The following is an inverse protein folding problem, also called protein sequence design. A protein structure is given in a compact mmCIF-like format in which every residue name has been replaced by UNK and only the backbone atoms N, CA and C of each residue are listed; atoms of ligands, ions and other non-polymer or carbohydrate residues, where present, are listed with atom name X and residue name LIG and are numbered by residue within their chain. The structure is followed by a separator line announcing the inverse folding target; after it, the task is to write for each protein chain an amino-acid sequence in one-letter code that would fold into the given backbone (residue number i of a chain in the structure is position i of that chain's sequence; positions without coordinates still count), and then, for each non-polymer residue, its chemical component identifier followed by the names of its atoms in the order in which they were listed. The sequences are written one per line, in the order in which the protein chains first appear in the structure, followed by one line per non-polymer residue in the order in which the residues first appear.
data_IF_317000923592
#
_entry.id   IF_317000923592
#
_cell.length_a   1.000
_cell.length_b   1.000
_cell.length_c   1.000
_cell.angle_alpha   90.00
_cell.angle_beta   90.00
_cell.angle_gamma   90.00
#
_symmetry.space_group_name_H-M   'P 1'
#
loop_
_entity.id
_entity.type
_entity.pdbx_description
1 polymer ?
#
# COMPACT_ATOMS: atom_id res chain seq x y z
N UNK A 1 -13.35 2.37 -5.75
CA UNK A 1 -14.08 0.72 -4.98
C UNK A 1 -14.14 0.69 -3.72
N UNK A 2 -14.77 -0.02 -3.37
CA UNK A 2 -15.37 -0.03 -2.32
C UNK A 2 -13.93 -0.85 -1.21
N UNK A 3 -14.49 -0.19 -0.27
CA UNK A 3 -13.45 -0.92 1.11
C UNK A 3 -13.07 -2.17 1.58
N UNK A 4 -13.94 -3.24 1.04
CA UNK A 4 -14.05 -4.76 1.09
C UNK A 4 -13.43 -5.24 0.13
N UNK A 5 -12.94 -4.46 -1.01
CA UNK A 5 -12.61 -5.57 -2.80
C UNK A 5 -10.91 -4.73 -1.90
N UNK A 6 -10.59 -3.42 -1.51
CA UNK A 6 -9.24 -2.86 -1.50
C UNK A 6 -9.00 -3.82 -0.56
N UNK A 7 -9.35 -4.20 0.76
CA UNK A 7 -8.98 -5.41 1.75
C UNK A 7 -8.29 -6.84 1.52
N UNK A 8 -9.66 -7.04 0.47
CA UNK A 8 -9.18 -8.18 -0.45
C UNK A 8 -8.23 -8.40 -0.77
N UNK A 9 -7.55 -7.63 -1.69
CA UNK A 9 -6.41 -7.41 -2.77
C UNK A 9 -5.63 -7.46 -1.78
N UNK A 10 -5.43 -6.58 -0.33
CA UNK A 10 -4.02 -6.94 0.22
C UNK A 10 -3.90 -7.71 1.30
N UNK A 11 -5.10 -8.43 2.06
CA UNK A 11 -4.74 -9.96 3.00
C UNK A 11 -4.14 -10.51 2.14
N UNK A 12 -5.09 -11.08 1.08
CA UNK A 12 -3.70 -12.13 0.44
C UNK A 12 -2.40 -11.75 0.08
N UNK A 13 -2.02 -10.55 -0.47
CA UNK A 13 -0.66 -10.30 -0.64
C UNK A 13 0.36 -10.09 0.50
N UNK A 14 -0.57 -9.58 1.51
CA UNK A 14 0.40 -9.62 3.06
C UNK A 14 0.51 -10.72 3.53
N UNK A 15 -0.15 -11.72 3.43
CA UNK A 15 0.33 -13.01 4.06
C UNK A 15 1.30 -13.58 3.31
N UNK A 16 1.29 -13.56 1.79
CA UNK A 16 2.52 -14.15 0.84
C UNK A 16 3.64 -13.57 1.02
N UNK A 17 3.99 -12.50 1.73
CA UNK A 17 5.10 -11.46 1.40
C UNK A 17 6.10 -11.73 3.03
N UNK A 18 7.35 -10.98 2.57
CA UNK A 18 8.09 -11.19 4.15
C UNK A 18 7.54 -9.97 4.90
N UNK A 19 7.98 -9.80 5.72
CA UNK A 19 7.76 -8.83 7.18
C UNK A 19 8.28 -7.18 6.39
N UNK A 20 7.72 -6.56 6.04
CA UNK A 20 7.93 -4.78 5.53
C UNK A 20 8.88 -4.43 6.87
N UNK A 21 9.06 -4.91 8.24
CA UNK A 21 9.63 -3.80 8.97
C UNK A 21 9.22 -3.14 9.45
N UNK A 22 8.01 -2.47 9.06
CA UNK A 22 7.23 -1.34 9.80
C UNK A 22 5.95 -1.18 9.42
N UNK A 23 5.14 -0.12 9.47
CA UNK A 23 3.82 0.20 9.46
C UNK A 23 3.51 0.84 7.95
N UNK A 24 2.61 0.64 6.98
CA UNK A 24 2.29 1.25 6.18
C UNK A 24 1.03 1.50 5.76
N UNK A 25 0.36 3.46 5.71
CA UNK A 25 -1.08 3.56 5.54
C UNK A 25 -1.26 3.37 3.98
N UNK A 26 -2.07 3.10 3.48
CA UNK A 26 -2.83 3.59 1.98
C UNK A 26 -4.05 3.96 2.17
N UNK A 27 -4.04 5.31 1.84
CA UNK A 27 -5.25 6.07 1.09
C UNK A 27 -5.68 5.96 -0.06
N UNK A 28 -6.62 5.19 -0.92
CA UNK A 28 -7.53 4.88 -1.47
C UNK A 28 -8.81 5.35 -1.91
N UNK A 29 -9.04 6.29 -2.59
CA UNK A 29 -10.44 6.89 -2.96
C UNK A 29 -11.01 7.63 -1.43
N UNK A 30 -10.12 8.10 -0.81
CA UNK A 30 -10.67 8.18 1.05
C UNK A 30 -10.71 7.16 1.79
N UNK A 31 -10.69 5.94 1.01
CA UNK A 31 -10.46 4.87 1.98
C UNK A 31 -9.22 4.74 2.97
N UNK A 32 -8.95 4.20 3.65
CA UNK A 32 -7.78 4.14 4.69
C UNK A 32 -7.41 2.75 5.15
N UNK A 33 -6.63 1.88 4.68
CA UNK A 33 -5.96 0.32 5.28
C UNK A 33 -4.87 1.09 5.62
N UNK A 34 -4.20 0.08 6.90
CA UNK A 34 -3.09 0.01 7.10
C UNK A 34 -2.59 -1.40 7.36
N UNK A 35 -0.99 -1.48 7.26
CA UNK A 35 -0.26 -3.18 7.09
C UNK A 35 0.45 -2.61 8.41
N UNK A 36 0.78 -3.10 8.93
CA UNK A 36 1.94 -3.97 10.50
C UNK A 36 2.59 -5.09 9.98
N UNK A 37 3.83 -4.63 9.45
CA UNK A 37 5.24 -5.74 9.73
C UNK A 37 5.86 -5.51 10.00
N UNK A 38 5.99 -4.90 11.97
CA UNK A 38 6.81 -4.68 12.58
C UNK A 38 7.55 -6.05 13.10
N UNK A 39 6.56 -7.01 13.05
CA UNK A 39 6.50 -8.18 14.04
C UNK A 39 7.18 -9.42 12.84
N UNK A 40 6.76 -10.55 12.94
CA UNK A 40 7.07 -11.91 12.32
C UNK A 40 6.37 -11.90 10.99
N UNK A 41 4.86 -11.34 10.81
CA UNK A 41 4.27 -11.62 9.79
C UNK A 41 3.59 -9.94 9.44
N UNK A 42 3.10 -9.88 8.39
CA UNK A 42 2.62 -8.65 7.73
C UNK A 42 0.79 -8.74 8.29
N UNK A 43 0.73 -8.08 8.93
CA UNK A 43 -1.02 -7.81 9.75
C UNK A 43 -2.06 -6.85 9.24
N UNK A 44 -2.93 -6.90 8.37
CA UNK A 44 -4.07 -6.14 8.08
C UNK A 44 -4.68 -5.42 9.13
N UNK A 45 -4.73 -3.85 9.51
CA UNK A 45 -5.26 -3.02 10.30
C UNK A 45 -6.11 -2.32 9.36
N UNK A 46 -7.33 -2.23 9.63
CA UNK A 46 -8.58 -1.74 9.36
C UNK A 46 -8.32 0.01 9.82
N UNK A 47 -8.28 0.20 10.76
CA UNK A 47 -7.67 1.46 11.53
C UNK A 47 -7.41 2.76 10.73
N UNK A 48 -7.46 3.82 11.32
CA UNK A 48 -6.88 4.96 10.97
C UNK A 48 -5.89 5.35 11.64
N UNK A 49 -4.58 4.94 11.15
CA UNK A 49 -3.70 5.04 12.30
C UNK A 49 -2.74 5.57 11.39
N UNK A 50 -1.35 6.54 12.20
CA UNK A 50 -0.04 7.25 11.59
C UNK A 50 0.46 5.74 11.77
N UNK A 51 1.44 6.04 10.35
CA UNK A 51 2.43 5.02 10.15
C UNK A 51 3.69 5.55 9.84
N UNK A 52 4.42 4.87 9.58
CA UNK A 52 5.74 5.24 8.78
C UNK A 52 5.98 5.65 7.64
N UNK A 53 5.16 5.25 6.61
CA UNK A 53 4.76 5.55 5.40
C UNK A 53 3.31 5.37 5.09
N UNK A 54 3.32 6.34 4.32
CA UNK A 54 1.99 6.39 3.98
C UNK A 54 1.46 6.81 2.06
N UNK A 55 1.02 5.98 1.90
CA UNK A 55 0.93 5.69 0.50
C UNK A 55 -0.37 6.77 -0.13
N UNK A 56 -0.60 7.31 -0.97
CA UNK A 56 -2.05 7.82 -1.46
C UNK A 56 -2.27 7.95 -3.00
N UNK A 57 -3.06 6.77 -3.21
CA UNK A 57 -3.53 6.91 -4.39
C UNK A 57 -4.77 7.07 -4.86
N UNK A 58 -5.25 6.76 -6.41
CA UNK A 58 -6.82 6.92 -6.75
C UNK A 58 -6.90 5.40 -6.91
N UNK A 59 -8.14 4.73 -6.60
CA UNK A 59 -8.32 2.94 -7.24
C UNK A 59 -8.44 2.71 -8.64
N UNK A 60 -8.62 3.86 -9.47
CA UNK A 60 -8.09 3.30 -10.55
C UNK A 60 -6.47 3.04 -11.17
N UNK A 61 -5.94 3.91 -10.40
CA UNK A 61 -3.80 3.52 -9.97
C UNK A 61 -3.71 2.24 -9.58
N UNK A 62 -4.44 2.05 -8.12
CA UNK A 62 -4.57 0.63 -7.83
C UNK A 62 -4.33 -0.53 -9.02
N UNK A 63 -5.42 -0.19 -9.80
CA UNK A 63 -5.86 -1.54 -10.49
C UNK A 63 -4.75 -0.94 -11.72
N UNK A 64 -4.17 -0.31 -12.32
CA UNK A 64 -3.18 -0.27 -13.07
C UNK A 64 -2.01 -0.47 -13.22
N UNK A 65 -1.51 -0.59 -11.87
CA UNK A 65 -0.41 -1.08 -10.94
C UNK A 65 -0.47 -2.34 -11.11
N UNK A 66 -1.77 -2.85 -10.10
CA UNK A 66 -1.92 -4.52 -10.01
C UNK A 66 -1.85 -5.21 -11.48
N UNK A 67 -2.56 -4.60 -12.65
CA UNK A 67 -2.40 -5.30 -13.86
C UNK A 67 -1.10 -4.68 -14.83
N UNK A 68 0.24 -4.09 -14.16
CA UNK A 68 1.28 -3.98 -14.96
C UNK A 68 1.12 -2.69 -15.56
N UNK A 69 -0.15 -2.34 -16.39
CA UNK A 69 -0.40 -1.13 -17.02
C UNK A 69 0.36 0.20 -16.82
N UNK A 70 0.29 0.53 -15.75
CA UNK A 70 1.14 1.46 -15.20
C UNK A 70 2.82 1.03 -14.10
N UNK A 71 3.88 1.88 -14.55
CA UNK A 71 5.34 1.60 -13.92
C UNK A 71 4.94 2.42 -12.36
N UNK A 72 5.23 1.67 -10.99
CA UNK A 72 5.17 2.61 -10.09
C UNK A 72 6.06 3.33 -9.79
N UNK A 73 6.96 3.28 -10.25
CA UNK A 73 8.09 4.62 -10.34
C UNK A 73 7.23 6.04 -10.82
N UNK A 74 6.87 5.48 -12.36
CA UNK A 74 6.16 6.70 -13.25
C UNK A 74 4.78 7.05 -12.54
N UNK A 75 4.75 5.90 -11.46
CA UNK A 75 2.83 6.99 -11.02
C UNK A 75 3.51 7.89 -9.89
N UNK A 76 4.65 7.49 -9.32
CA UNK A 76 5.79 8.38 -8.22
C UNK A 76 5.90 9.48 -9.00
N UNK A 77 6.90 9.60 -10.04
CA UNK A 77 7.25 11.01 -10.74
C UNK A 77 6.07 11.87 -11.38
N UNK A 78 5.07 10.91 -11.40
CA UNK A 78 3.73 11.81 -12.12
C UNK A 78 2.64 12.32 -10.89
N UNK A 79 3.42 12.35 -10.02
CA UNK A 79 2.62 13.10 -8.74
C UNK A 79 0.83 12.15 -8.37
N UNK A 80 1.13 11.01 -9.35
CA UNK A 80 -0.12 9.90 -8.85
C UNK A 80 -0.61 9.31 -8.02
N UNK A 81 0.86 8.85 -7.70
CA UNK A 81 1.11 8.14 -6.31
C UNK A 81 2.01 8.73 -5.46
N UNK A 82 1.10 9.29 -4.38
CA UNK A 82 1.81 9.97 -3.29
C UNK A 82 2.73 9.18 -2.32
N UNK A 83 3.69 9.43 -2.02
CA UNK A 83 4.34 8.54 -0.70
C UNK A 83 4.32 10.10 0.32
N UNK A 84 4.67 9.85 1.64
CA UNK A 84 4.77 10.56 2.55
C UNK A 84 5.62 9.95 3.93
N UNK A 85 6.95 10.23 4.48
CA UNK A 85 7.06 9.44 5.71
C UNK A 85 8.45 8.25 5.40
N UNK A 86 8.81 7.47 5.48
CA UNK A 86 9.88 6.40 5.41
C UNK A 86 9.60 5.77 3.57
N UNK A 87 10.50 6.12 3.12
CA UNK A 87 10.44 6.01 1.35
C UNK A 87 11.51 4.72 1.45
N UNK A 88 12.57 4.16 1.91
CA UNK A 88 12.56 2.90 2.23
C UNK A 88 11.05 1.58 2.38
N UNK A 89 10.41 1.98 3.49
CA UNK A 89 9.34 1.19 3.32
C UNK A 89 8.51 1.08 1.96
N UNK A 90 8.22 2.36 1.77
CA UNK A 90 7.59 2.20 -0.04
C UNK A 90 8.28 1.59 -0.98
N UNK A 91 9.48 1.79 -0.68
CA UNK A 91 10.51 0.70 -2.36
C UNK A 91 9.72 -0.79 -1.87
N UNK A 92 10.11 -1.48 -0.71
CA UNK A 92 9.68 -2.50 0.07
C UNK A 92 8.48 -2.86 -0.37
N UNK A 93 8.16 -1.95 -0.93
CA UNK A 93 6.20 -2.25 -1.35
C UNK A 93 6.21 -2.33 -2.29
N UNK A 94 7.11 -2.09 -3.59
CA UNK A 94 6.99 -2.23 -5.02
C UNK A 94 7.00 -4.51 -4.90
N UNK A 95 7.21 -4.53 -4.14
CA UNK A 95 7.45 -5.96 -4.15
C UNK A 95 6.06 -7.03 -3.66
N UNK A 96 5.08 -6.11 -3.00
CA UNK A 96 4.13 -6.23 -3.14
C UNK A 96 3.08 -5.68 -4.19
N UNK A 97 3.17 -5.11 -5.07
CA UNK A 97 2.47 -4.66 -5.91
C UNK A 97 2.46 -5.20 -7.58
#
# INVERSE_FOLDING_TARGET
MDKENILANFQSKAKNAAPIGGTIKFEIDGNSICIDGTGSENKILLEDMEADCTITMAGSLMEDLKNGKVNPMMAVMSGKLKIKGDQGLAMKLQAFM
#
